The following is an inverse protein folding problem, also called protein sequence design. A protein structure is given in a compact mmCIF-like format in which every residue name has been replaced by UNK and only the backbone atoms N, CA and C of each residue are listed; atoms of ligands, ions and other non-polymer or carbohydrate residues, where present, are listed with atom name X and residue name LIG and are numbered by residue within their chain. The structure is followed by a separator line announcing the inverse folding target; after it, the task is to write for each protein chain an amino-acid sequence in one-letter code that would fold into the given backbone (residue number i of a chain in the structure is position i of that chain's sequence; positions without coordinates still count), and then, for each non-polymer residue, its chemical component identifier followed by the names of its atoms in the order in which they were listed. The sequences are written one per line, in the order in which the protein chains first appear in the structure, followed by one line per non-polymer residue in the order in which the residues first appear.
data_IF_896452146710
#
_entry.id   IF_896452146710
#
_cell.length_a   1.000
_cell.length_b   1.000
_cell.length_c   1.000
_cell.angle_alpha   90.00
_cell.angle_beta   90.00
_cell.angle_gamma   90.00
#
_symmetry.space_group_name_H-M   'P 1'
#
loop_
_entity.id
_entity.type
_entity.pdbx_description
1 polymer ?
#
# COMPACT_ATOMS: atom_id res chain seq x y z
N UNK A 1 18.20 -21.09 -1.24
CA UNK A 1 18.25 -20.79 -2.95
C UNK A 1 19.25 -19.60 -2.59
N UNK A 2 19.93 -20.00 -3.95
CA UNK A 2 21.01 -18.94 -4.00
C UNK A 2 21.19 -17.34 -5.24
N UNK A 3 19.71 -17.76 -5.92
CA UNK A 3 19.05 -16.17 -6.39
C UNK A 3 18.23 -15.47 -6.09
N UNK A 4 17.26 -16.34 -5.08
CA UNK A 4 16.61 -15.57 -4.55
C UNK A 4 16.71 -15.17 -3.09
N UNK A 5 16.44 -13.55 -2.64
CA UNK A 5 16.84 -13.18 -1.51
C UNK A 5 15.75 -13.72 -0.97
N UNK A 6 14.39 -13.36 -1.41
CA UNK A 6 13.40 -13.76 -0.24
C UNK A 6 12.28 -14.33 -0.61
N UNK A 7 11.23 -15.18 -0.10
CA UNK A 7 9.81 -15.42 -0.81
C UNK A 7 9.01 -15.06 0.40
N UNK A 8 7.78 -14.19 0.00
CA UNK A 8 6.96 -14.25 0.73
C UNK A 8 5.58 -14.87 0.25
N UNK A 9 4.59 -15.46 1.05
CA UNK A 9 3.56 -15.57 0.91
C UNK A 9 2.53 -14.38 1.16
N UNK A 10 2.06 -13.79 0.57
CA UNK A 10 0.74 -13.42 0.98
C UNK A 10 -0.40 -13.93 1.05
N UNK A 11 -1.35 -13.72 1.98
CA UNK A 11 -2.98 -14.09 2.52
C UNK A 11 -3.46 -13.56 1.27
N UNK A 12 -4.43 -14.41 0.46
CA UNK A 12 -5.37 -13.98 -0.50
C UNK A 12 -6.67 -14.31 -0.25
N UNK A 13 -7.92 -13.82 -0.46
CA UNK A 13 -8.98 -13.77 -0.31
C UNK A 13 -9.83 -12.79 0.88
N UNK A 14 -9.29 -11.46 0.53
CA UNK A 14 -9.76 -10.18 1.32
C UNK A 14 -8.70 -10.45 2.45
N UNK A 15 -7.97 -10.59 2.82
CA UNK A 15 -7.25 -10.48 4.51
C UNK A 15 -7.79 -8.96 5.02
N UNK A 16 -7.72 -9.40 6.15
CA UNK A 16 -7.96 -8.18 7.14
C UNK A 16 -7.19 -8.24 8.24
N UNK A 17 -7.24 -7.08 9.05
CA UNK A 17 -6.64 -6.99 10.27
C UNK A 17 -6.59 -7.53 11.40
N UNK A 18 -5.37 -8.29 11.78
CA UNK A 18 -5.84 -9.06 13.02
C UNK A 18 -6.19 -8.58 14.16
N UNK A 19 -5.82 -6.98 14.46
CA UNK A 19 -6.72 -6.43 15.81
C UNK A 19 -6.56 -5.10 15.51
N UNK A 20 -7.83 -4.31 15.47
CA UNK A 20 -8.34 -2.64 15.07
C UNK A 20 -8.75 -2.98 13.95
N UNK A 21 -8.69 -1.30 13.01
CA UNK A 21 -9.50 -1.14 11.47
C UNK A 21 -7.77 -1.23 10.89
N UNK A 22 -6.92 -1.16 11.45
CA UNK A 22 -5.15 -0.55 10.32
C UNK A 22 -4.59 -2.22 10.90
N UNK A 23 -3.79 -2.08 9.61
CA UNK A 23 -2.58 -2.90 9.77
C UNK A 23 -1.27 -2.94 9.22
N UNK A 24 -0.19 -2.38 9.43
CA UNK A 24 0.27 -2.43 8.33
C UNK A 24 2.10 -3.30 9.12
N UNK A 25 2.38 -4.31 7.73
CA UNK A 25 3.51 -4.27 7.86
C UNK A 25 4.72 -4.45 6.85
N UNK A 26 6.03 -4.70 7.36
CA UNK A 26 6.99 -4.30 6.61
C UNK A 26 7.66 -5.68 6.61
N UNK A 27 6.95 -6.55 4.80
CA UNK A 27 7.14 -7.19 4.58
C UNK A 27 8.52 -7.32 3.86
N UNK A 28 9.87 -7.02 3.58
CA UNK A 28 10.79 -6.73 3.25
C UNK A 28 11.32 -5.73 3.17
N UNK A 29 12.93 -5.28 3.41
CA UNK A 29 13.83 -4.62 3.24
C UNK A 29 14.71 -5.12 2.98
N UNK A 30 15.52 -4.28 2.01
CA UNK A 30 16.55 -4.68 1.06
C UNK A 30 17.13 -3.39 0.36
N UNK A 31 17.88 -3.82 -0.52
CA UNK A 31 19.13 -2.67 -1.17
C UNK A 31 18.10 -2.35 -2.70
N UNK A 32 17.70 -1.08 -2.23
CA UNK A 32 16.85 -0.24 -3.42
C UNK A 32 15.19 -0.49 -3.21
N UNK A 33 14.65 -0.71 -2.34
CA UNK A 33 13.36 -1.33 -1.91
C UNK A 33 12.94 -1.47 -0.26
N UNK A 34 11.64 -1.42 -0.32
CA UNK A 34 11.31 -2.07 0.77
C UNK A 34 9.35 -1.98 0.52
N UNK A 35 9.52 -3.41 0.99
CA UNK A 35 7.82 -4.31 0.77
C UNK A 35 7.10 -3.95 2.00
N UNK A 36 5.70 -2.88 1.60
CA UNK A 36 4.87 -2.28 3.01
C UNK A 36 3.40 -3.24 2.37
N UNK A 37 3.01 -4.20 3.46
CA UNK A 37 1.82 -5.18 3.67
C UNK A 37 0.60 -3.64 4.67
N UNK A 38 -0.06 -3.44 3.64
CA UNK A 38 -1.37 -2.66 4.83
C UNK A 38 -2.31 -3.09 4.16
N UNK A 39 -3.44 -3.15 5.44
CA UNK A 39 -4.49 -3.77 5.63
C UNK A 39 -5.48 -3.05 6.36
N UNK A 40 -6.94 -2.53 5.74
CA UNK A 40 -7.86 -1.89 6.19
C UNK A 40 -9.41 -2.06 6.00
N UNK A 41 -9.72 -1.92 7.05
CA UNK A 41 -11.23 -2.16 7.59
C UNK A 41 -12.02 -1.32 8.57
N UNK A 42 -13.22 -1.62 7.87
CA UNK A 42 -14.67 -0.93 8.51
C UNK A 42 -14.31 1.07 7.91
N UNK A 43 -13.93 1.37 6.71
CA UNK A 43 -14.09 2.35 5.99
C UNK A 43 -12.52 3.64 6.94
N UNK A 44 -11.61 2.18 7.22
CA UNK A 44 -10.51 3.06 8.28
C UNK A 44 -9.38 4.08 7.17
N UNK A 45 -9.21 5.03 7.00
CA UNK A 45 -8.12 5.53 6.54
C UNK A 45 -6.69 5.33 6.84
N UNK A 46 -5.72 5.33 6.06
CA UNK A 46 -4.24 5.12 5.74
C UNK A 46 -4.16 7.16 5.92
N UNK A 47 -3.89 7.65 6.99
CA UNK A 47 -3.72 8.74 6.96
C UNK A 47 -3.37 9.81 5.80
N UNK A 48 -3.38 10.73 5.95
CA UNK A 48 -2.09 12.48 4.60
C UNK A 48 -0.87 11.90 4.83
N UNK A 49 -0.05 11.97 3.73
CA UNK A 49 1.25 11.32 4.29
C UNK A 49 2.24 11.40 3.28
N UNK A 50 3.65 11.54 3.04
CA UNK A 50 4.46 11.82 1.95
C UNK A 50 5.44 10.69 2.48
N UNK A 51 5.25 10.09 0.74
CA UNK A 51 6.91 9.28 0.35
C UNK A 51 8.09 9.66 -0.08
N UNK A 52 9.51 9.54 1.19
CA UNK A 52 10.39 10.40 0.32
C UNK A 52 10.99 9.68 -1.21
N UNK A 53 10.40 8.54 -1.45
CA UNK A 53 11.08 8.09 -2.15
C UNK A 53 9.38 8.07 -3.31
N UNK A 54 9.81 7.40 -4.79
CA UNK A 54 8.87 6.91 -5.43
C UNK A 54 7.85 5.88 -4.79
N UNK A 55 6.91 5.36 -5.11
CA UNK A 55 6.28 4.48 -4.47
C UNK A 55 5.37 3.76 -5.54
N UNK A 56 4.94 2.44 -5.85
CA UNK A 56 4.01 1.63 -6.40
C UNK A 56 2.90 1.41 -5.08
N UNK A 57 1.73 1.35 -5.16
CA UNK A 57 0.66 0.99 -4.74
C UNK A 57 -0.14 0.02 -5.67
N UNK A 58 -0.09 -1.56 -5.42
CA UNK A 58 -0.98 -2.37 -5.58
C UNK A 58 -2.44 -2.92 -4.65
N UNK A 59 -3.65 -3.04 -5.06
CA UNK A 59 -4.48 -3.78 -4.51
C UNK A 59 -5.18 -4.99 -5.18
N UNK A 60 -4.35 -6.20 -4.18
CA UNK A 60 -4.60 -7.76 -4.76
C UNK A 60 -5.95 -7.55 -4.28
N UNK A 61 -6.49 -7.08 -3.67
CA UNK A 61 -8.43 -7.27 -2.82
C UNK A 61 -8.38 -6.48 -2.26
N UNK A 62 -10.15 -6.38 -1.79
CA UNK A 62 -10.66 -5.44 -1.46
C UNK A 62 -11.12 -3.92 -2.23
N UNK A 63 -11.66 -3.03 -2.15
CA UNK A 63 -12.22 -1.65 -2.76
C UNK A 63 -11.64 -0.52 -1.79
N UNK A 64 -11.06 0.64 -1.89
CA UNK A 64 -10.99 1.96 -1.57
C UNK A 64 -10.96 2.39 -2.90
N UNK A 65 -10.72 3.65 -2.21
CA UNK A 65 -9.90 5.27 -2.26
C UNK A 65 -8.71 5.85 -2.27
N UNK A 66 -7.66 6.15 -3.30
CA UNK A 66 -6.76 6.63 -3.20
C UNK A 66 -6.50 8.24 -3.30
N UNK A 67 -6.15 8.77 -2.84
CA UNK A 67 -6.33 10.17 -3.11
C UNK A 67 -4.41 11.04 -3.15
N UNK A 68 -4.30 11.56 -4.16
CA UNK A 68 -3.47 12.05 -4.31
C UNK A 68 -3.08 13.94 -4.15
N UNK A 69 -1.86 14.70 -4.65
CA UNK A 69 -1.65 15.69 -4.44
C UNK A 69 -1.67 16.74 -3.06
N UNK A 70 -1.52 18.16 -3.89
CA UNK A 70 -1.57 18.85 -2.66
C UNK A 70 -3.22 19.32 -2.26
N UNK A 71 -3.71 18.75 -2.76
CA UNK A 71 -5.04 19.49 -2.02
C UNK A 71 -5.90 17.76 -1.98
N UNK A 72 -5.15 16.62 -2.22
CA UNK A 72 -6.18 15.44 -2.23
C UNK A 72 -6.97 15.01 -3.47
N UNK A 73 -7.10 16.36 -4.08
CA UNK A 73 -8.27 16.28 -5.55
C UNK A 73 -8.03 15.12 -6.55
N UNK A 74 -6.84 14.47 -6.58
CA UNK A 74 -6.62 13.55 -7.43
C UNK A 74 -7.07 11.94 -6.90
N UNK A 75 -7.68 11.47 -7.72
CA UNK A 75 -8.59 10.63 -6.81
C UNK A 75 -8.65 9.28 -7.69
N UNK A 76 -8.65 8.54 -7.34
CA UNK A 76 -8.34 6.41 -7.93
C UNK A 76 -9.20 5.87 -7.22
N UNK A 77 -9.79 5.08 -7.78
CA UNK A 77 -10.42 4.06 -7.01
C UNK A 77 -9.68 2.72 -7.05
N UNK A 78 -9.24 2.06 -6.11
CA UNK A 78 -8.92 1.24 -5.79
C UNK A 78 -9.69 -0.46 -5.89
N UNK A 79 -9.22 -1.18 -7.11
CA UNK A 79 -10.19 -2.99 -7.03
C UNK A 79 -9.14 -3.56 -7.29
N UNK A 80 -9.46 -4.77 -6.95
CA UNK A 80 -8.58 -5.74 -7.33
C UNK A 80 -7.96 -5.65 -8.64
N UNK A 81 -5.90 -5.77 -8.42
CA UNK A 81 -5.37 -5.26 -9.72
C UNK A 81 -5.17 -4.03 -10.18
N UNK A 82 -5.98 -2.96 -9.27
CA UNK A 82 -5.29 -1.92 -9.67
C UNK A 82 -3.61 -1.23 -9.37
N UNK A 83 -2.95 -0.71 -9.77
CA UNK A 83 -1.51 -0.31 -9.82
C UNK A 83 -1.30 1.25 -10.02
N UNK A 84 -0.99 1.66 -8.54
CA UNK A 84 -1.04 3.16 -8.63
C UNK A 84 0.68 3.66 -8.69
N UNK A 85 1.33 4.16 -9.31
CA UNK A 85 2.71 4.99 -9.36
C UNK A 85 2.54 6.26 -9.03
N UNK A 86 3.22 6.81 -7.86
CA UNK A 86 3.97 7.93 -7.24
C UNK A 86 5.36 8.56 -7.40
N UNK A 87 5.38 9.38 -7.29
CA UNK A 87 7.03 10.49 -7.48
C UNK A 87 7.23 10.61 -5.95
N UNK A 88 8.27 10.77 -5.19
CA UNK A 88 8.46 10.87 -4.38
C UNK A 88 7.80 12.47 -3.62
N UNK A 89 7.77 12.47 -2.42
CA UNK A 89 6.80 13.72 -1.99
C UNK A 89 5.98 14.23 -2.34
N UNK A 90 5.12 13.25 -2.85
CA UNK A 90 3.69 13.39 -3.15
C UNK A 90 2.48 13.24 -1.99
N UNK A 91 1.39 14.09 -1.15
CA UNK A 91 0.85 14.11 -0.57
C UNK A 91 0.04 13.01 -1.00
N UNK A 92 -0.59 11.84 0.05
CA UNK A 92 -1.43 11.10 -0.37
C UNK A 92 -2.71 10.64 0.31
N UNK A 93 -3.05 9.84 0.42
CA UNK A 93 -3.99 8.89 1.77
C UNK A 93 -5.37 7.89 0.45
N UNK A 94 -4.92 6.40 1.86
CA UNK A 94 -5.98 5.38 1.06
C UNK A 94 -6.70 5.53 2.21
N UNK A 95 -8.37 5.51 1.71
CA UNK A 95 -9.71 5.13 2.31
C UNK A 95 -10.14 3.57 1.88
N UNK A 96 -10.50 2.64 2.91
CA UNK A 96 -10.83 1.45 2.59
C UNK A 96 -12.47 1.73 2.23
N UNK A 97 -13.30 0.65 1.61
CA UNK A 97 -14.30 0.75 1.23
C UNK A 97 -15.13 -0.43 0.65
N UNK A 98 -15.46 -1.52 2.16
CA UNK A 98 -15.37 -0.89 3.43
C UNK A 98 -14.05 -1.34 3.92
N UNK A 99 -12.98 -2.33 3.29
CA UNK A 99 -11.60 -3.20 3.61
C UNK A 99 -10.98 -3.05 1.98
N UNK A 100 -9.64 -3.11 2.44
CA UNK A 100 -8.92 -3.00 1.47
C UNK A 100 -7.32 -3.97 2.14
N UNK A 101 -6.76 -4.66 1.20
CA UNK A 101 -5.34 -4.35 1.03
C UNK A 101 -4.52 -4.28 -0.01
N UNK A 102 -3.49 -3.28 0.32
CA UNK A 102 -2.73 -2.92 -0.37
C UNK A 102 -1.21 -3.42 0.20
N UNK A 103 -0.80 -3.39 -1.48
CA UNK A 103 1.28 -3.81 -0.90
C UNK A 103 1.59 -2.81 -1.55
N UNK A 104 2.45 -2.09 -0.53
CA UNK A 104 3.08 -0.77 -1.21
C UNK A 104 4.98 -1.27 -1.23
N UNK A 105 5.33 -0.96 -2.58
CA UNK A 105 6.70 -1.03 -2.99
C UNK A 105 7.57 0.44 -2.85
N UNK A 106 8.41 1.04 -2.07
CA UNK A 106 8.98 2.01 -2.07
C UNK A 106 10.07 1.72 -2.24
N UNK A 107 10.86 2.33 -3.30
CA UNK A 107 12.10 2.78 -3.72
C UNK A 107 12.82 3.40 -3.49
N UNK A 108 13.92 2.89 -3.07
CA UNK A 108 15.27 3.56 -1.98
C UNK A 108 16.44 3.80 -2.81
N UNK A 109 17.22 4.50 -2.27
CA UNK A 109 18.08 5.03 -2.81
C UNK A 109 19.57 4.28 -2.86
N UNK A 110 19.50 3.12 -1.32
CA UNK A 110 20.98 2.58 -0.84
C UNK A 110 20.53 0.87 -1.35
#
# INVERSE_FOLDING_TARGET
MKNITETIQLRVGGPVPDKGDKQVKQLFTGSRRKLIEVLLKNHATLSRHQAKEPITVLCPSGNGVFRAGPSLDEEQRLTPGTLVTLEADIDHEVTADPEIHILVTKFTDD
#
